data_IF_217405969628
#
_entry.id   IF_217405969628
#
_cell.length_a   1.000
_cell.length_b   1.000
_cell.length_c   1.000
_cell.angle_alpha   90.00
_cell.angle_beta   90.00
_cell.angle_gamma   90.00
#
_symmetry.space_group_name_H-M   'P 1'
#
loop_
_entity.id
_entity.type
_entity.pdbx_description
1 polymer ?
#
# COMPACT_ATOMS: atom_id res chain seq x y z
N UNK A 1 -20.29 -0.39 5.85
CA UNK A 1 -21.80 -0.52 5.33
C UNK A 1 -22.06 0.06 3.74
N UNK A 2 -21.37 1.96 4.04
CA UNK A 2 -21.80 2.07 2.33
C UNK A 2 -21.04 1.93 1.22
N UNK A 3 -19.63 1.49 1.77
CA UNK A 3 -18.81 1.01 0.33
C UNK A 3 -19.66 -0.73 -0.31
N UNK A 4 -19.42 -1.41 0.87
CA UNK A 4 -20.55 -2.78 0.80
C UNK A 4 -21.55 -2.53 -0.09
N UNK A 5 -22.77 -1.34 0.42
CA UNK A 5 -23.72 -1.50 -0.35
C UNK A 5 -23.81 -1.04 -1.99
N UNK A 6 -22.25 -0.24 -2.32
CA UNK A 6 -22.06 0.12 -3.72
C UNK A 6 -20.89 -0.56 -4.02
N UNK A 7 -20.88 -1.95 -4.29
CA UNK A 7 -20.45 -3.27 -3.99
C UNK A 7 -18.61 -2.68 -3.89
N UNK A 8 -17.68 -1.44 -3.15
CA UNK A 8 -16.81 -1.45 -2.92
C UNK A 8 -16.00 -2.40 -2.38
N UNK A 9 -15.19 -3.18 -2.22
CA UNK A 9 -14.01 -3.81 -1.89
C UNK A 9 -12.58 -2.85 -1.42
N UNK A 10 -12.44 -2.77 0.14
CA UNK A 10 -11.57 -2.08 0.96
C UNK A 10 -10.51 -3.12 1.11
N UNK A 11 -8.98 -2.27 0.68
CA UNK A 11 -7.58 -2.69 1.01
C UNK A 11 -7.39 -2.33 2.13
N UNK A 12 -7.09 -2.41 3.59
CA UNK A 12 -6.90 -1.66 4.80
C UNK A 12 -5.12 -1.86 5.54
N UNK A 13 -4.65 -0.80 5.13
CA UNK A 13 -3.85 -0.59 5.81
C UNK A 13 -3.95 0.01 7.32
N UNK A 14 -3.80 -0.78 8.06
CA UNK A 14 -3.55 -0.74 9.54
C UNK A 14 -3.16 0.01 10.11
N UNK A 15 -1.56 0.58 9.42
CA UNK A 15 -0.88 1.62 10.47
C UNK A 15 0.15 2.29 8.86
N UNK A 16 0.66 3.39 9.24
CA UNK A 16 1.35 4.05 7.87
C UNK A 16 2.69 4.34 8.50
N UNK A 17 3.17 3.74 7.57
CA UNK A 17 5.24 3.64 7.52
C UNK A 17 5.64 5.10 7.40
N UNK A 18 4.89 6.16 7.19
CA UNK A 18 5.05 7.50 7.29
C UNK A 18 4.96 8.64 8.52
N UNK A 19 4.47 7.39 9.34
CA UNK A 19 3.81 8.01 10.62
C UNK A 19 4.31 8.19 12.11
N UNK A 20 6.34 8.11 11.48
CA UNK A 20 7.23 7.46 12.14
C UNK A 20 8.25 9.13 12.35
N UNK A 21 7.92 10.21 12.10
CA UNK A 21 8.01 11.64 11.96
C UNK A 21 8.27 11.91 10.75
N UNK A 22 7.74 11.89 9.31
CA UNK A 22 7.72 12.28 7.87
C UNK A 22 6.83 13.00 7.71
N UNK A 23 5.75 12.61 8.04
CA UNK A 23 4.41 13.23 7.72
C UNK A 23 3.63 13.16 9.13
N UNK A 24 3.65 12.41 10.09
CA UNK A 24 3.00 13.04 11.24
C UNK A 24 3.74 11.60 12.18
N UNK A 25 4.04 12.12 13.43
CA UNK A 25 4.64 11.69 15.01
C UNK A 25 3.44 10.78 15.71
N UNK A 26 2.76 9.48 15.04
CA UNK A 26 1.92 9.39 15.96
C UNK A 26 2.24 7.90 17.25
N UNK A 27 1.49 7.39 17.80
CA UNK A 27 1.40 6.81 19.32
C UNK A 27 2.82 5.77 18.83
N UNK A 28 3.15 4.90 18.09
CA UNK A 28 4.65 4.21 18.00
C UNK A 28 5.71 5.22 17.96
N UNK A 29 5.86 6.38 16.80
CA UNK A 29 6.80 6.91 16.47
C UNK A 29 7.17 7.93 18.49
N UNK A 30 5.73 8.21 19.00
CA UNK A 30 6.10 8.91 20.46
C UNK A 30 6.74 7.93 21.06
N UNK A 31 5.99 6.80 21.47
CA UNK A 31 6.84 5.82 22.82
C UNK A 31 7.98 4.71 22.42
N UNK A 32 8.36 4.59 20.99
CA UNK A 32 9.60 3.96 20.87
C UNK A 32 10.41 4.81 20.09
N UNK A 33 10.39 6.18 19.90
CA UNK A 33 11.06 7.15 19.29
C UNK A 33 11.18 6.69 17.55
N UNK A 34 10.36 7.82 17.23
CA UNK A 34 10.42 7.67 16.17
C UNK A 34 11.58 9.26 15.34
N UNK A 35 11.17 9.99 14.01
CA UNK A 35 12.04 10.84 14.17
C UNK A 35 11.36 12.14 14.69
N UNK A 36 11.96 13.06 15.74
CA UNK A 36 11.48 14.32 16.16
C UNK A 36 10.81 15.40 14.61
N UNK A 37 10.14 16.10 15.06
CA UNK A 37 9.92 16.95 13.85
C UNK A 37 10.73 17.79 13.00
N UNK A 38 9.96 16.97 11.10
CA UNK A 38 10.78 17.70 10.07
C UNK A 38 12.14 18.66 10.18
N UNK A 39 13.04 18.98 10.85
CA UNK A 39 13.76 19.77 10.59
C UNK A 39 15.67 19.22 10.40
N UNK A 40 15.69 18.66 9.33
CA UNK A 40 16.74 18.40 8.68
C UNK A 40 17.87 17.02 8.60
N UNK A 41 17.43 16.28 7.14
CA UNK A 41 17.88 15.74 6.49
C UNK A 41 17.66 13.71 6.88
N UNK A 42 18.32 13.13 6.07
CA UNK A 42 17.15 11.75 5.57
C UNK A 42 16.51 10.58 5.57
N UNK A 43 16.18 9.93 6.18
CA UNK A 43 15.88 8.18 5.70
C UNK A 43 16.82 7.35 6.36
N UNK A 44 17.63 7.61 6.64
CA UNK A 44 18.61 6.23 7.20
C UNK A 44 19.11 5.88 8.72
N UNK A 45 18.56 6.34 9.43
CA UNK A 45 18.56 6.32 11.38
C UNK A 45 18.07 4.91 11.81
N UNK A 46 16.68 4.63 10.61
CA UNK A 46 15.89 3.80 11.17
C UNK A 46 15.29 3.95 12.59
N UNK A 47 13.90 3.94 12.24
CA UNK A 47 13.24 3.69 13.85
C UNK A 47 13.41 2.47 14.63
N UNK A 48 13.37 2.52 15.97
CA UNK A 48 13.38 1.28 16.73
C UNK A 48 12.65 0.48 16.13
N UNK A 49 10.94 0.91 15.92
CA UNK A 49 10.07 0.20 15.74
C UNK A 49 10.14 -1.36 15.09
N UNK A 50 11.15 -1.36 14.26
CA UNK A 50 11.16 -2.75 13.56
C UNK A 50 12.00 -3.80 14.32
N UNK A 51 12.54 -3.49 15.01
CA UNK A 51 14.05 -4.51 15.99
C UNK A 51 13.25 -4.63 17.12
N UNK A 52 12.60 -3.08 18.29
CA UNK A 52 12.41 -3.14 19.41
C UNK A 52 11.57 -4.20 19.50
N UNK A 53 11.57 -5.26 20.14
CA UNK A 53 10.76 -6.49 20.90
C UNK A 53 9.42 -5.82 21.25
N UNK A 54 9.30 -4.71 21.89
CA UNK A 54 8.00 -3.60 22.54
C UNK A 54 7.31 -3.36 21.96
N UNK A 55 7.99 -2.73 20.75
CA UNK A 55 7.07 -2.17 19.69
C UNK A 55 6.41 -3.12 18.71
N UNK A 56 7.24 -4.50 18.30
CA UNK A 56 6.96 -5.37 17.81
C UNK A 56 5.43 -5.79 18.19
N UNK A 57 5.61 -6.62 19.67
CA UNK A 57 4.91 -6.56 20.66
C UNK A 57 3.53 -5.92 20.38
N UNK A 58 3.67 -4.76 20.82
CA UNK A 58 2.52 -3.60 20.29
C UNK A 58 1.62 -3.80 18.63
N UNK A 59 2.82 -3.93 17.96
CA UNK A 59 1.66 -3.77 16.88
C UNK A 59 1.23 -4.86 16.50
N UNK A 60 1.53 -6.32 16.89
CA UNK A 60 1.19 -7.29 17.06
C UNK A 60 -0.32 -7.50 18.19
N UNK A 61 -0.19 -6.42 19.09
CA UNK A 61 -1.46 -6.51 19.72
C UNK A 61 -2.32 -5.60 18.90
N UNK A 62 -2.17 -4.76 18.31
CA UNK A 62 -2.87 -4.01 17.45
C UNK A 62 -3.20 -4.43 16.00
N UNK A 63 -2.65 -5.61 15.60
CA UNK A 63 -2.80 -6.39 14.67
C UNK A 63 -4.11 -7.56 15.26
N UNK A 64 -4.08 -8.02 16.61
CA UNK A 64 -4.97 -8.45 17.11
C UNK A 64 -6.46 -8.02 17.58
N UNK A 65 -6.34 -6.55 17.95
CA UNK A 65 -7.52 -5.96 18.29
C UNK A 65 -7.89 -5.88 17.10
N UNK A 66 -7.89 -5.09 16.18
CA UNK A 66 -8.08 -4.88 14.45
C UNK A 66 -8.87 -5.93 13.77
N UNK A 67 -8.17 -7.02 13.80
CA UNK A 67 -8.61 -8.47 13.51
C UNK A 67 -10.23 -8.80 14.26
N UNK A 68 -10.29 -8.91 15.63
CA UNK A 68 -11.14 -9.22 16.54
C UNK A 68 -12.39 -8.01 16.12
N UNK A 69 -11.86 -6.58 16.11
CA UNK A 69 -12.94 -6.00 16.15
C UNK A 69 -14.28 -6.44 15.37
N UNK A 70 -15.91 -6.15 16.43
CA UNK A 70 -16.94 -6.90 15.60
C UNK A 70 -16.98 -5.73 15.34
N UNK A 71 -17.68 -5.76 14.08
CA UNK A 71 -18.70 -4.91 13.13
C UNK A 71 -19.78 -4.53 13.51
N UNK A 72 -20.17 -3.61 14.11
CA UNK A 72 -21.91 -3.90 14.42
C UNK A 72 -22.82 -3.77 13.10
N UNK A 73 -22.16 -3.16 12.13
CA UNK A 73 -23.34 -3.25 11.19
C UNK A 73 -23.16 -4.88 10.18
N UNK A 74 -22.09 -5.90 10.45
CA UNK A 74 -22.65 -6.85 10.00
C UNK A 74 -21.89 -7.75 11.29
N UNK A 75 -21.98 -7.81 12.39
CA UNK A 75 -21.51 -8.53 13.56
C UNK A 75 -20.95 -9.99 13.27
N UNK A 76 -19.67 -9.33 12.90
CA UNK A 76 -18.60 -10.44 12.06
C UNK A 76 -17.51 -9.41 12.69
N UNK A 77 -16.28 -10.24 13.31
CA UNK A 77 -15.02 -9.50 13.07
C UNK A 77 -14.22 -9.64 11.77
N UNK A 78 -13.78 -8.40 11.89
CA UNK A 78 -13.25 -7.94 10.72
C UNK A 78 -12.14 -9.06 9.72
N UNK A 79 -11.64 -9.82 10.30
CA UNK A 79 -10.55 -10.96 10.09
C UNK A 79 -11.53 -11.80 9.39
N UNK A 80 -13.20 -11.88 9.45
CA UNK A 80 -13.92 -12.24 8.75
C UNK A 80 -14.76 -11.60 7.86
N UNK A 81 -14.75 -10.77 8.14
CA UNK A 81 -15.64 -9.84 6.85
C UNK A 81 -15.71 -10.08 5.23
N UNK A 82 -15.99 -10.76 4.71
CA UNK A 82 -15.17 -10.99 3.60
C UNK A 82 -15.99 -10.51 2.77
N UNK A 83 -17.20 -9.50 3.20
CA UNK A 83 -18.37 -9.10 2.36
C UNK A 83 -17.68 -7.25 2.41
N UNK A 84 -16.63 -6.55 2.61
CA UNK A 84 -16.36 -5.69 2.98
C UNK A 84 -14.76 -5.39 2.66
N UNK A 85 -14.27 -6.31 3.16
CA UNK A 85 -12.51 -6.45 3.09
C UNK A 85 -11.82 -7.76 2.11
N UNK A 86 -10.99 -7.08 1.08
CA UNK A 86 -10.74 -8.21 0.32
C UNK A 86 -9.00 -7.92 0.71
N UNK A 87 -8.28 -7.36 1.39
CA UNK A 87 -7.05 -7.69 2.17
C UNK A 87 -7.03 -6.72 2.93
N UNK A 88 -5.54 -7.32 4.35
CA UNK A 88 -5.13 -6.17 4.99
C UNK A 88 -3.79 -6.25 4.40
N UNK A 89 -3.21 -4.82 4.64
CA UNK A 89 -1.84 -3.89 4.25
C UNK A 89 -1.26 -5.03 5.71
N UNK A 90 0.20 -5.04 5.85
CA UNK A 90 0.58 -5.06 6.61
C UNK A 90 1.07 -3.92 7.53
N UNK A 91 1.45 -3.35 6.73
CA UNK A 91 1.60 -1.27 7.17
C UNK A 91 2.17 -1.08 5.71
N UNK A 92 1.25 0.20 5.24
CA UNK A 92 1.16 1.00 4.40
C UNK A 92 2.98 1.71 4.18
N UNK A 93 3.64 1.52 3.07
CA UNK A 93 4.71 2.30 2.77
C UNK A 93 5.90 1.43 4.17
N UNK A 94 5.83 0.28 4.50
CA UNK A 94 6.51 -0.45 5.83
C UNK A 94 8.32 -0.08 5.12
N UNK A 95 8.98 0.29 6.84
CA UNK A 95 10.36 0.89 6.30
C UNK A 95 10.64 1.90 5.34
N UNK A 96 9.97 2.30 4.54
CA UNK A 96 10.45 3.67 4.10
C UNK A 96 11.26 4.90 4.70
N UNK A 97 11.19 4.86 6.30
CA UNK A 97 11.58 5.72 7.04
C UNK A 97 12.81 4.50 7.60
N UNK A 98 13.13 3.33 7.47
CA UNK A 98 14.20 2.61 7.88
C UNK A 98 14.51 1.98 6.82
N UNK A 99 14.67 2.29 5.82
CA UNK A 99 15.12 1.44 4.69
C UNK A 99 16.15 0.68 4.53
N UNK A 100 17.21 0.80 5.15
CA UNK A 100 18.66 0.04 5.67
C UNK A 100 18.27 -1.07 6.47
N UNK A 101 16.94 -1.48 6.99
CA UNK A 101 16.49 -2.09 7.65
C UNK A 101 15.83 -3.32 6.38
N UNK A 102 15.56 -2.84 4.95
CA UNK A 102 14.64 -3.90 4.21
C UNK A 102 15.42 -5.22 4.21
N UNK A 103 16.84 -4.85 4.41
CA UNK A 103 16.99 -6.77 3.78
C UNK A 103 17.54 -6.90 5.29
N UNK A 104 17.69 -6.47 6.21
CA UNK A 104 18.71 -7.33 7.64
C UNK A 104 17.25 -7.67 8.57
N UNK A 105 16.00 -7.05 8.24
CA UNK A 105 14.91 -6.88 9.62
C UNK A 105 13.54 -7.03 8.79
N UNK A 106 13.93 -6.93 7.36
CA UNK A 106 12.60 -7.03 6.96
C UNK A 106 11.82 -8.49 6.64
N UNK A 107 12.84 -9.60 6.00
CA UNK A 107 13.01 -10.68 6.25
C UNK A 107 12.10 -11.61 6.78
N UNK A 108 12.22 -11.33 8.13
CA UNK A 108 11.80 -11.79 9.08
C UNK A 108 10.25 -11.07 9.95
N UNK A 109 10.77 -9.39 9.90
CA UNK A 109 9.25 -9.10 10.12
C UNK A 109 8.18 -8.79 9.70
N UNK A 110 8.40 -9.04 7.99
CA UNK A 110 7.09 -9.14 6.85
C UNK A 110 6.66 -10.34 7.43
N UNK A 111 7.15 -11.36 7.28
CA UNK A 111 6.75 -12.72 7.32
C UNK A 111 6.05 -12.84 8.93
N UNK A 112 6.77 -12.51 9.82
CA UNK A 112 5.84 -12.88 10.81
C UNK A 112 4.66 -12.23 10.98
N UNK A 113 4.58 -10.49 10.80
CA UNK A 113 3.61 -10.24 10.61
C UNK A 113 2.34 -10.76 9.86
N UNK A 114 3.20 -10.85 8.73
CA UNK A 114 1.59 -11.49 7.77
C UNK A 114 1.49 -12.74 7.99
N UNK A 115 1.92 -13.69 9.23
CA UNK A 115 1.45 -14.87 9.89
C UNK A 115 0.95 -14.53 11.31
N UNK A 116 0.52 -13.28 11.85
CA UNK A 116 0.26 -12.35 12.97
C UNK A 116 -1.71 -12.42 12.23
N UNK A 117 -1.29 -11.60 10.65
CA UNK A 117 -3.03 -11.60 10.06
C UNK A 117 -3.71 -12.84 10.36
N UNK A 118 -2.73 -14.20 9.22
CA UNK A 118 -3.06 -15.20 8.96
C UNK A 118 -3.67 -15.82 9.69
N UNK A 119 -3.09 -15.81 11.34
CA UNK A 119 -3.76 -16.51 12.52
C UNK A 119 -4.93 -16.30 12.70
N UNK A 120 -5.56 -14.62 12.90
CA UNK A 120 -7.22 -14.31 13.09
C UNK A 120 -7.95 -14.51 11.31
N UNK A 121 -7.08 -14.44 10.52
CA UNK A 121 -8.19 -14.40 8.93
C UNK A 121 -8.29 -15.94 9.10
N UNK A 122 -7.66 -16.78 9.46
CA UNK A 122 -8.08 -18.07 9.18
C UNK A 122 -8.20 -18.70 7.44
N UNK A 123 -8.86 -19.16 7.26
CA UNK A 123 -9.29 -19.06 6.05
C UNK A 123 -10.21 -18.83 5.30
N UNK A 124 -10.85 -17.53 5.59
CA UNK A 124 -11.62 -16.48 5.34
C UNK A 124 -10.79 -16.04 3.66
N UNK A 125 -11.01 -15.55 2.39
CA UNK A 125 -10.65 -15.36 1.44
C UNK A 125 -10.31 -13.72 1.66
N UNK A 126 -9.72 -13.24 2.56
CA UNK A 126 -9.02 -12.23 3.00
C UNK A 126 -7.41 -12.17 2.71
N UNK A 127 -7.07 -11.62 1.74
CA UNK A 127 -5.63 -11.14 1.56
C UNK A 127 -4.45 -10.94 2.56
N UNK A 128 -3.09 -11.14 2.64
CA UNK A 128 -2.65 -10.25 3.50
C UNK A 128 -1.86 -9.67 2.59
N UNK A 129 -1.80 -8.65 2.19
CA UNK A 129 -0.69 -7.63 1.37
C UNK A 129 -0.04 -6.90 2.40
N UNK A 130 1.17 -6.70 1.10
CA UNK A 130 2.57 -5.77 1.62
C UNK A 130 2.58 -4.41 2.56
N UNK A 131 1.47 -4.06 1.46
CA UNK A 131 1.23 -2.50 1.43
C UNK A 131 2.58 -1.41 1.28
N UNK A 132 3.29 -1.70 0.14
CA UNK A 132 4.69 -0.93 -0.47
C UNK A 132 6.16 -1.27 -0.10
N UNK A 133 6.66 -2.09 0.30
CA UNK A 133 7.50 -2.51 1.04
C UNK A 133 8.82 -1.48 1.02
N UNK A 134 9.25 -0.65 1.89
CA UNK A 134 10.33 0.39 1.15
C UNK A 134 9.86 1.86 0.88
N UNK A 135 8.18 1.49 0.79
CA UNK A 135 7.81 2.87 0.11
C UNK A 135 7.89 3.12 -1.51
N UNK A 136 7.04 4.38 -1.79
CA UNK A 136 7.23 4.20 -3.19
C UNK A 136 8.92 4.33 -4.24
N UNK A 137 8.45 3.31 -5.53
CA UNK A 137 9.85 3.63 -6.02
C UNK A 137 9.94 4.82 -7.04
N UNK A 138 10.85 4.82 -6.90
CA UNK A 138 11.72 5.81 -8.21
C UNK A 138 12.28 5.01 -9.12
N UNK A 139 12.48 5.44 -10.58
CA UNK A 139 13.61 4.92 -11.63
C UNK A 139 14.83 4.96 -11.14
N UNK A 140 15.25 5.22 -9.92
CA UNK A 140 16.80 4.47 -9.26
C UNK A 140 16.68 3.60 -8.49
N UNK A 141 15.75 3.38 -7.64
CA UNK A 141 15.56 3.07 -6.51
C UNK A 141 14.16 1.71 -6.36
N UNK A 142 14.64 0.81 -6.74
CA UNK A 142 13.15 -0.31 -6.54
C UNK A 142 13.02 -0.95 -5.27
N UNK A 143 12.76 -0.48 -3.67
CA UNK A 143 12.40 -0.94 -2.37
C UNK A 143 11.11 -1.73 -2.75
N UNK A 144 10.13 -1.49 -3.19
CA UNK A 144 8.97 -1.90 -3.12
C UNK A 144 8.66 -3.13 -3.37
N UNK A 145 9.71 -4.15 -3.70
CA UNK A 145 9.73 -5.60 -3.23
C UNK A 145 11.35 -5.59 -2.98
N UNK A 146 11.40 -6.90 -2.58
CA UNK A 146 12.84 -8.15 -2.41
C UNK A 146 12.61 -9.73 -2.81
N UNK A 147 13.10 -10.63 -3.57
CA UNK A 147 13.29 -11.70 -3.61
C UNK A 147 12.54 -12.47 -2.57
N UNK A 148 12.74 -12.68 -1.01
CA UNK A 148 12.25 -13.18 0.17
C UNK A 148 10.97 -12.65 0.47
N UNK A 149 9.99 -11.91 -0.08
CA UNK A 149 8.79 -11.32 0.03
C UNK A 149 8.52 -12.65 -0.51
N UNK A 150 8.46 -12.68 -1.41
CA UNK A 150 7.59 -13.91 -2.80
C UNK A 150 7.92 -15.73 -1.72
N UNK A 151 9.03 -15.79 -0.88
CA UNK A 151 9.17 -16.58 -0.03
C UNK A 151 8.19 -17.11 1.09
N UNK A 152 7.44 -15.99 1.45
CA UNK A 152 6.92 -15.79 3.57
C UNK A 152 5.28 -16.37 2.06
N UNK A 153 5.22 -17.50 3.11
CA UNK A 153 4.07 -18.43 2.62
C UNK A 153 2.78 -17.56 3.09
N UNK A 154 2.44 -16.42 4.04
CA UNK A 154 1.66 -15.91 4.76
C UNK A 154 1.42 -14.44 3.72
N UNK A 155 2.35 -14.03 3.12
CA UNK A 155 1.88 -12.97 2.11
C UNK A 155 0.82 -13.68 0.71
N UNK A 156 -0.01 -13.05 0.44
CA UNK A 156 -0.78 -13.67 -0.68
C UNK A 156 -0.02 -12.21 -1.88
N UNK A 157 -0.21 -11.05 -1.32
CA UNK A 157 -0.65 -9.78 -2.92
C UNK A 157 0.99 -8.84 -1.99
N UNK A 158 1.69 -8.62 -3.10
CA UNK A 158 2.59 -7.92 -3.24
C UNK A 158 2.30 -6.76 -3.82
N UNK A 159 2.33 -5.35 -3.11
CA UNK A 159 1.66 -4.07 -3.21
C UNK A 159 3.19 -3.25 -4.53
N UNK A 160 2.88 -2.59 -4.79
CA UNK A 160 3.82 -1.86 -5.48
C UNK A 160 3.13 -0.34 -5.64
N UNK A 161 4.00 0.89 -4.79
CA UNK A 161 3.68 1.75 -4.99
C UNK A 161 4.79 2.44 -5.91
N UNK A 162 4.49 3.78 -6.62
CA UNK A 162 5.42 4.77 -7.59
C UNK A 162 4.43 5.86 -7.91
N UNK A 163 5.43 6.95 -7.76
CA UNK A 163 4.90 8.36 -8.50
C UNK A 163 5.65 8.92 -8.91
N UNK A 164 5.83 8.90 -10.67
CA UNK A 164 6.67 9.42 -11.59
C UNK A 164 7.62 8.23 -12.36
N UNK A 165 7.32 6.90 -12.19
CA UNK A 165 8.56 5.46 -12.33
C UNK A 165 7.87 5.20 -13.47
N UNK A 166 9.10 4.98 -14.37
CA UNK A 166 9.12 3.49 -15.74
C UNK A 166 8.97 2.46 -14.75
N UNK A 167 7.80 1.70 -14.39
CA UNK A 167 7.53 0.34 -13.94
C UNK A 167 7.84 -0.96 -14.68
N UNK A 168 8.65 -0.24 -16.55
CA UNK A 168 8.92 -1.58 -16.63
C UNK A 168 10.39 -2.32 -16.59
N UNK A 169 11.43 -1.55 -15.73
CA UNK A 169 12.47 -1.76 -15.51
C UNK A 169 12.63 -2.95 -14.56
N UNK A 170 11.64 -2.86 -13.55
CA UNK A 170 11.79 -3.56 -12.41
C UNK A 170 10.50 -4.77 -12.12
N UNK A 171 9.29 -4.41 -12.26
CA UNK A 171 8.25 -5.10 -12.47
C UNK A 171 7.98 -6.37 -13.31
N UNK A 172 9.21 -6.36 -14.34
CA UNK A 172 9.07 -7.99 -14.99
C UNK A 172 9.65 -8.49 -14.23
N UNK A 173 10.76 -8.30 -13.00
CA UNK A 173 11.48 -9.42 -12.27
C UNK A 173 10.69 -9.66 -11.25
N UNK A 174 9.73 -8.88 -10.67
CA UNK A 174 8.35 -9.20 -9.55
C UNK A 174 7.53 -10.36 -9.97
N UNK A 175 7.58 -9.87 -11.28
CA UNK A 175 6.36 -10.59 -12.15
C UNK A 175 6.59 -12.14 -12.28
N UNK A 176 7.90 -12.45 -12.40
CA UNK A 176 8.43 -13.80 -12.76
C UNK A 176 8.38 -14.55 -11.30
N UNK A 177 9.14 -13.48 -10.52
CA UNK A 177 9.00 -14.53 -8.86
C UNK A 177 7.46 -14.48 -8.74
N UNK A 178 6.97 -13.50 -8.98
CA UNK A 178 5.04 -14.03 -8.43
C UNK A 178 4.58 -14.86 -9.12
N UNK A 179 4.69 -15.07 -10.22
CA UNK A 179 4.43 -16.53 -11.01
C UNK A 179 5.35 -18.06 -10.29
N UNK A 180 6.32 -17.72 -9.85
CA UNK A 180 7.38 -18.75 -9.53
C UNK A 180 6.52 -19.33 -7.72
N UNK A 181 6.51 -18.17 -7.21
CA UNK A 181 5.66 -18.19 -5.89
C UNK A 181 4.31 -18.56 -6.02
N UNK A 182 3.49 -18.18 -6.64
CA UNK A 182 2.13 -18.30 -6.75
C UNK A 182 1.38 -16.59 -6.15
N UNK A 183 2.28 -15.78 -5.80
CA UNK A 183 2.00 -14.45 -5.53
C UNK A 183 0.82 -13.61 -6.62
N UNK A 184 0.15 -12.62 -6.06
CA UNK A 184 -0.32 -11.44 -6.96
C UNK A 184 0.25 -9.83 -6.93
N UNK A 185 0.15 -9.66 -7.85
CA UNK A 185 0.87 -8.18 -8.05
C UNK A 185 -0.05 -7.66 -8.28
N UNK A 186 -0.03 -6.26 -8.01
CA UNK A 186 -0.74 -5.15 -8.02
C UNK A 186 -0.15 -3.67 -7.75
N UNK A 187 -0.91 -2.42 -8.30
CA UNK A 187 -0.24 -1.48 -8.32
C UNK A 187 -1.34 -0.79 -7.10
N UNK A 188 -0.83 -0.82 -6.11
CA UNK A 188 -1.61 -0.04 -4.81
C UNK A 188 -1.58 1.50 -4.40
N UNK A 189 -0.68 2.06 -5.34
CA UNK A 189 -0.32 3.28 -4.87
C UNK A 189 0.37 4.13 -6.15
N UNK A 190 -0.03 4.79 -6.72
CA UNK A 190 0.58 5.71 -7.98
C UNK A 190 -0.27 6.93 -8.08
N UNK A 191 0.73 7.92 -8.70
CA UNK A 191 0.21 9.38 -8.81
C UNK A 191 1.22 9.32 -10.02
N UNK A 192 0.39 10.95 -10.60
CA UNK A 192 1.08 12.06 -11.63
C UNK A 192 1.48 13.11 -10.98
N UNK A 193 2.42 13.84 -11.23
CA UNK A 193 1.91 15.46 -10.87
C UNK A 193 1.38 15.89 -11.57
N UNK A 194 0.58 16.84 -10.91
CA UNK A 194 -0.62 17.71 -11.83
C UNK A 194 0.21 18.48 -13.33
N UNK A 195 0.83 19.21 -12.71
CA UNK A 195 2.21 19.53 -13.92
C UNK A 195 2.14 18.83 -15.37
N UNK A 196 2.19 17.03 -15.06
CA UNK A 196 2.70 16.13 -16.30
C UNK A 196 1.27 15.46 -16.31
N UNK A 197 0.23 16.12 -15.37
CA UNK A 197 -1.35 14.74 -15.65
C UNK A 197 -1.57 14.70 -16.59
N UNK A 198 -1.92 15.33 -17.97
CA UNK A 198 -2.40 15.63 -19.34
C UNK A 198 -1.77 14.40 -20.38
N UNK A 199 -0.48 14.01 -19.92
CA UNK A 199 -0.01 13.44 -20.63
C UNK A 199 0.48 11.99 -19.58
N UNK A 200 0.48 11.92 -18.62
CA UNK A 200 1.33 10.57 -17.75
C UNK A 200 0.25 9.84 -17.27
N UNK A 201 -1.05 9.95 -16.97
CA UNK A 201 -2.18 9.20 -16.54
C UNK A 201 -2.29 8.24 -17.76
N UNK A 202 -2.60 8.32 -19.04
CA UNK A 202 -2.92 7.22 -20.07
C UNK A 202 -1.68 6.41 -19.75
N UNK A 203 -0.16 7.48 -20.08
CA UNK A 203 1.57 6.58 -20.30
C UNK A 203 1.02 5.30 -18.92
N UNK A 204 0.91 5.81 -17.86
CA UNK A 204 1.21 4.71 -16.88
C UNK A 204 -0.02 3.54 -17.22
N UNK A 205 -1.46 4.29 -17.46
CA UNK A 205 -2.06 3.08 -17.49
C UNK A 205 -2.03 2.13 -18.45
N UNK A 206 -1.54 2.27 -19.62
CA UNK A 206 -1.14 1.86 -20.61
C UNK A 206 0.35 0.79 -20.21
N UNK A 207 1.09 1.05 -19.15
CA UNK A 207 2.27 0.44 -18.88
C UNK A 207 1.54 -0.74 -17.55
N UNK A 208 0.78 -0.50 -17.34
CA UNK A 208 -0.21 -1.33 -16.07
C UNK A 208 -0.91 -2.31 -17.23
N UNK A 209 -1.62 -2.05 -17.99
CA UNK A 209 -1.81 -3.24 -19.13
C UNK A 209 -0.98 -3.67 -19.98
N UNK A 210 -0.01 -3.45 -20.29
CA UNK A 210 1.34 -4.22 -20.85
C UNK A 210 2.02 -4.95 -19.86
N UNK A 211 1.87 -5.01 -18.64
CA UNK A 211 2.20 -5.58 -17.87
C UNK A 211 1.31 -6.27 -17.04
N UNK A 212 0.25 -6.50 -17.16
CA UNK A 212 -1.23 -7.02 -16.50
C UNK A 212 -1.12 -6.50 -15.72
N UNK A 213 -0.98 -5.85 -14.55
CA UNK A 213 -1.40 -5.11 -13.33
C UNK A 213 -2.61 -4.15 -12.88
N UNK A 214 -3.12 -4.91 -12.26
CA UNK A 214 -4.45 -4.01 -11.48
C UNK A 214 -3.77 -2.76 -10.53
N UNK A 215 -4.63 -1.99 -10.36
CA UNK A 215 -4.19 -0.73 -9.93
C UNK A 215 -5.40 0.01 -9.03
N UNK A 216 -4.70 0.51 -7.99
CA UNK A 216 -5.44 2.11 -7.31
C UNK A 216 -4.18 3.27 -7.66
N UNK A 217 -5.35 4.52 -7.59
CA UNK A 217 -4.77 5.67 -7.69
C UNK A 217 -4.39 6.67 -6.37
N UNK A 218 -3.31 7.44 -6.27
CA UNK A 218 -3.30 7.90 -5.02
C UNK A 218 -3.33 9.01 -5.63
N UNK A 219 -4.53 10.09 -5.48
CA UNK A 219 -5.69 9.80 -4.40
C UNK A 219 -6.83 10.44 -5.22
N UNK A 220 -8.08 10.22 -5.00
CA UNK A 220 -9.38 10.78 -5.45
C UNK A 220 -10.31 11.56 -4.18
N UNK A 221 -9.73 13.10 -4.62
CA UNK A 221 -10.28 13.51 -3.55
C UNK A 221 -12.17 14.15 -3.47
N UNK A 222 -12.77 14.04 -3.17
CA UNK A 222 -14.11 14.33 -3.46
C UNK A 222 -14.47 16.01 -3.24
N UNK A 223 -14.10 16.96 -2.87
CA UNK A 223 -13.38 18.28 -2.82
C UNK A 223 -11.87 19.35 -4.01
N UNK A 224 -12.31 20.35 -3.41
CA UNK A 224 -11.28 20.88 -3.68
C UNK A 224 -9.96 20.63 -3.12
N UNK A 225 -9.00 20.39 -4.15
CA UNK A 225 -7.65 20.09 -3.08
C UNK A 225 -7.22 20.86 -2.42
N UNK A 226 -6.99 20.63 -1.27
CA UNK A 226 -6.46 21.15 -0.10
C UNK A 226 -4.78 21.34 -0.36
N UNK A 227 -4.10 22.34 -0.90
CA UNK A 227 -2.71 21.63 -0.92
C UNK A 227 -2.30 21.51 0.67
N UNK A 228 -2.09 19.97 1.06
CA UNK A 228 -1.54 19.29 2.31
C UNK A 228 0.09 20.70 2.19
N UNK A 229 -0.05 21.68 3.32
CA UNK A 229 1.02 22.18 3.36
C UNK A 229 2.26 21.28 4.56
N UNK A 230 2.69 20.46 3.35
CA UNK A 230 4.45 20.03 4.60
C UNK A 230 5.12 20.43 4.38
N UNK A 231 5.42 21.46 5.34
CA UNK A 231 6.89 22.18 5.48
C UNK A 231 6.85 22.98 4.28
N UNK A 232 8.31 24.05 4.37
CA UNK A 232 8.15 24.96 3.66
C UNK A 232 9.40 24.51 2.41
N UNK A 233 9.37 23.06 1.89
CA UNK A 233 10.47 22.96 0.75
C UNK A 233 10.17 21.77 0.49
N UNK A 234 8.85 21.35 0.16
CA UNK A 234 8.61 20.21 -1.68
C UNK A 234 7.69 20.60 -2.04
N UNK A 235 8.52 21.35 -2.98
CA UNK A 235 7.97 21.40 -4.72
C UNK A 235 6.35 20.68 -4.67
N UNK A 236 5.04 21.51 -4.99
CA UNK A 236 4.26 21.53 -5.87
C UNK A 236 3.94 20.26 -6.77
N UNK A 237 4.21 19.01 -6.00
CA UNK A 237 3.88 17.69 -6.82
C UNK A 237 2.40 17.39 -5.97
N UNK A 238 1.39 17.84 -6.52
CA UNK A 238 -0.41 17.60 -6.53
C UNK A 238 -0.20 16.32 -6.88
N UNK A 239 -0.35 15.23 -6.58
CA UNK A 239 -0.91 14.01 -7.13
C UNK A 239 -2.22 13.45 -6.99
N UNK A 240 -2.88 14.26 -6.37
CA UNK A 240 -4.33 13.93 -6.18
C UNK A 240 -5.18 14.32 -7.39
N UNK A 241 -6.63 13.93 -7.92
CA UNK A 241 -7.03 13.49 -8.64
C UNK A 241 -8.85 14.49 -7.95
N UNK A 242 -9.20 15.49 -8.24
CA UNK A 242 -10.57 16.23 -7.76
C UNK A 242 -11.84 15.26 -8.31
N UNK A 243 -12.28 14.88 -7.77
CA UNK A 243 -13.71 14.99 -8.27
C UNK A 243 -14.18 15.78 -8.99
N UNK A 244 -15.06 15.46 -10.20
CA UNK A 244 -15.58 16.67 -10.82
C UNK A 244 -14.47 18.06 -11.42
N UNK A 245 -13.46 17.98 -11.03
CA UNK A 245 -12.30 18.50 -11.30
C UNK A 245 -11.33 18.58 -12.91
N UNK A 246 -11.35 19.18 -13.29
CA UNK A 246 -10.04 19.49 -14.27
C UNK A 246 -9.67 17.98 -15.44
N UNK A 247 -8.99 17.75 -14.16
CA UNK A 247 -8.51 16.33 -14.39
C UNK A 247 -9.12 14.83 -14.20
N UNK A 248 -10.07 15.16 -13.71
CA UNK A 248 -11.46 14.00 -13.54
C UNK A 248 -11.76 13.23 -14.72
N UNK A 249 -12.14 13.83 -15.95
CA UNK A 249 -12.66 13.33 -17.28
C UNK A 249 -11.55 12.39 -17.36
N UNK A 250 -10.38 12.73 -17.83
CA UNK A 250 -8.76 12.04 -18.07
C UNK A 250 -8.50 10.25 -17.32
N UNK A 251 -9.03 11.15 -15.72
CA UNK A 251 -8.81 9.62 -15.24
C UNK A 251 -10.05 8.99 -15.16
N UNK A 252 -11.22 9.31 -15.55
CA UNK A 252 -12.49 8.28 -15.58
C UNK A 252 -12.32 7.50 -16.99
N UNK A 253 -11.77 8.23 -17.96
CA UNK A 253 -11.28 7.38 -19.08
C UNK A 253 -10.76 6.21 -18.67
N UNK A 254 -9.18 6.68 -18.03
CA UNK A 254 -8.73 5.21 -17.80
C UNK A 254 -9.29 4.35 -16.96
N UNK A 255 -10.10 5.22 -16.19
CA UNK A 255 -10.47 3.86 -15.03
C UNK A 255 -11.76 3.25 -16.01
N UNK A 256 -12.80 3.69 -16.62
CA UNK A 256 -13.63 3.09 -17.84
C UNK A 256 -12.69 1.83 -18.64
N UNK A 257 -11.44 2.15 -19.22
CA UNK A 257 -10.68 1.51 -20.17
C UNK A 257 -10.45 0.12 -19.05
N UNK A 258 -10.51 0.67 -17.81
CA UNK A 258 -10.08 -1.01 -17.29
C UNK A 258 -10.86 -2.21 -16.95
N UNK A 259 -11.97 -1.52 -17.04
CA UNK A 259 -13.02 -3.12 -17.05
C UNK A 259 -13.08 -3.76 -18.10
N UNK A 260 -12.31 -3.57 -19.16
CA UNK A 260 -11.90 -4.39 -20.22
C UNK A 260 -10.52 -4.95 -20.35
N UNK A 261 -9.82 -4.22 -19.78
CA UNK A 261 -7.87 -4.52 -19.71
C UNK A 261 -8.15 -6.13 -19.32
N UNK A 262 -6.97 -7.09 -19.41
CA UNK A 262 -6.95 -8.04 -19.14
C UNK A 262 -5.91 -8.12 -18.22
N UNK A 263 -6.06 -8.42 -16.93
CA UNK A 263 -5.34 -8.57 -15.56
C UNK A 263 -4.22 -10.27 -15.79
N UNK A 264 -3.27 -10.01 -15.52
CA UNK A 264 -2.20 -11.58 -15.37
C UNK A 264 -2.79 -12.18 -14.06
N UNK A 265 -3.46 -11.53 -13.33
CA UNK A 265 -3.72 -11.71 -11.55
C UNK A 265 -4.97 -12.04 -11.43
N UNK A 266 -5.95 -13.14 -11.66
CA UNK A 266 -7.37 -13.06 -10.56
C UNK A 266 -7.62 -12.45 -9.32
N UNK A 267 -8.01 -11.54 -8.88
CA UNK A 267 -8.73 -11.63 -7.64
C UNK A 267 -9.67 -11.89 -7.09
N UNK A 268 -10.71 -12.47 -8.59
CA UNK A 268 -12.05 -12.87 -7.49
C UNK A 268 -12.55 -13.44 -7.20
N UNK A 269 -11.50 -14.35 -6.04
CA UNK A 269 -12.20 -15.19 -4.73
C UNK A 269 -11.99 -14.23 -3.61
N UNK A 270 -11.63 -12.87 -3.50
CA UNK A 270 -11.32 -11.73 -2.68
C UNK A 270 -12.01 -10.43 -3.31
N UNK A 271 -12.58 -10.24 -3.85
CA UNK A 271 -13.77 -9.44 -4.96
C UNK A 271 -14.82 -9.42 -4.64
N UNK A 272 -14.99 -11.36 -4.98
CA UNK A 272 -16.63 -11.68 -4.74
C UNK A 272 -17.79 -10.98 -3.75
N UNK A 273 -18.71 -9.97 -4.21
CA UNK A 273 -19.86 -9.64 -3.19
C UNK A 273 -20.86 -10.38 -2.73
#
# INVERSE_FOLDING_TARGET
>A
MEGHRRGIKFIISIHDGNAFGQNSCDAYCTEFGGFGPASGTPITLGNSFYTNPAAVAAFDNRIGHIMNYQSPNFRKPWAQLTEAIAAFDIENEPMIQAITQLDSVGPTWFCDRAKQFKKYIGTAPIAVSTGGAGGSGNIYQDWNWRPWLFTCPEIDWIALHGYDGDWTQWVPNATALAAQHTKKLFVEEWGVVASARANNLAWNFEKFIELGLSWVYWELVPGPIKSCYCGSDRSNAVFEVQLDGPDYTGFQTIANRTLTAKSAYDFSAYLAL
#
